data_IF_653123200835
#
_entry.id   IF_653123200835
#
_cell.length_a   1.000
_cell.length_b   1.000
_cell.length_c   1.000
_cell.angle_alpha   90.00
_cell.angle_beta   90.00
_cell.angle_gamma   90.00
#
_symmetry.space_group_name_H-M   'P 1'
#
loop_
_entity.id
_entity.type
_entity.pdbx_description
1 polymer ?
#
# COMPACT_ATOMS: atom_id res chain seq x y z
N UNK A 1 -20.12 51.10 11.10
CA UNK A 1 -19.05 50.60 10.37
C UNK A 1 -19.46 49.58 9.09
N UNK A 2 -19.82 50.62 8.18
CA UNK A 2 -20.25 48.93 7.06
C UNK A 2 -19.54 48.20 6.44
N UNK A 3 -20.13 47.10 7.30
CA UNK A 3 -19.75 45.68 6.76
C UNK A 3 -19.49 46.10 5.22
N UNK A 4 -18.42 45.43 4.86
CA UNK A 4 -18.15 45.11 3.57
C UNK A 4 -19.31 43.74 3.10
N UNK A 5 -19.52 44.06 1.80
CA UNK A 5 -20.64 42.87 1.14
C UNK A 5 -20.28 42.12 0.04
N UNK A 6 -20.26 41.22 0.09
CA UNK A 6 -19.57 40.50 -1.10
C UNK A 6 -18.24 39.77 -1.37
N UNK A 7 -17.69 39.25 -2.35
CA UNK A 7 -16.39 38.89 -2.74
C UNK A 7 -15.62 39.42 -2.40
N UNK A 8 -14.27 39.48 -1.97
CA UNK A 8 -13.23 40.45 -2.03
C UNK A 8 -12.95 40.92 -3.51
N UNK A 9 -12.68 42.14 -4.18
CA UNK A 9 -12.73 43.14 -4.98
C UNK A 9 -11.26 42.58 -6.11
N UNK A 10 -10.18 41.76 -5.05
CA UNK A 10 -9.60 41.81 -6.02
C UNK A 10 -9.54 40.10 -5.27
N UNK A 11 -9.85 38.78 -6.67
CA UNK A 11 -10.05 37.57 -6.03
C UNK A 11 -8.74 37.10 -6.01
N UNK A 12 -7.91 36.20 -5.25
CA UNK A 12 -6.57 35.44 -5.34
C UNK A 12 -6.75 34.79 -6.73
N UNK A 13 -6.00 35.01 -7.98
CA UNK A 13 -5.91 34.37 -8.75
C UNK A 13 -5.19 32.40 -8.37
N UNK A 14 -4.43 32.31 -7.29
CA UNK A 14 -3.75 30.78 -7.39
C UNK A 14 -3.72 31.27 -5.81
N UNK A 15 -4.24 29.42 -5.34
CA UNK A 15 -4.61 29.18 -3.95
C UNK A 15 -2.66 29.86 -3.08
N UNK A 16 -3.31 29.84 -1.77
CA UNK A 16 -2.27 30.37 -1.22
C UNK A 16 -1.39 29.10 -0.69
N UNK A 17 -0.29 28.49 -0.64
CA UNK A 17 0.97 27.69 -0.77
C UNK A 17 1.85 28.13 0.76
N UNK A 18 1.39 27.09 2.42
CA UNK A 18 1.96 27.74 3.41
C UNK A 18 3.84 27.04 3.20
N UNK A 19 3.60 26.29 2.30
CA UNK A 19 4.96 25.85 2.42
C UNK A 19 5.70 26.06 1.15
N UNK A 20 5.50 26.80 0.72
CA UNK A 20 5.92 27.55 -0.26
C UNK A 20 7.44 28.53 -0.18
N UNK A 21 8.23 27.42 -0.15
CA UNK A 21 10.09 27.73 -0.02
C UNK A 21 10.38 27.28 0.63
N UNK A 22 9.45 26.45 1.76
CA UNK A 22 10.43 25.62 3.27
C UNK A 22 10.22 24.30 2.63
N UNK A 23 11.57 24.52 2.32
CA UNK A 23 12.60 22.53 2.38
C UNK A 23 11.83 21.67 4.12
N UNK A 24 11.18 21.08 3.51
CA UNK A 24 10.58 19.85 4.69
C UNK A 24 11.54 19.05 4.04
N UNK A 25 12.15 18.63 4.98
CA UNK A 25 13.52 17.59 5.35
C UNK A 25 12.68 16.62 5.11
N UNK A 26 13.48 15.63 4.24
CA UNK A 26 12.42 13.71 4.02
C UNK A 26 12.23 13.57 5.52
N UNK A 27 13.47 13.64 6.75
CA UNK A 27 12.98 13.16 8.36
C UNK A 27 12.13 13.75 8.71
N UNK A 28 11.53 14.79 8.54
CA UNK A 28 10.83 15.76 9.12
C UNK A 28 8.93 15.41 8.68
N UNK A 29 7.89 15.20 10.15
CA UNK A 29 6.72 15.21 9.92
C UNK A 29 6.01 15.71 8.67
N UNK A 30 5.35 14.70 7.57
CA UNK A 30 5.17 15.58 6.46
C UNK A 30 6.07 15.09 5.16
N UNK A 31 7.28 14.67 5.56
CA UNK A 31 8.24 14.29 4.53
C UNK A 31 7.63 12.97 3.67
N UNK A 32 8.81 12.54 3.10
CA UNK A 32 8.36 11.22 2.22
C UNK A 32 8.56 10.08 3.70
N UNK A 33 9.55 10.38 4.51
CA UNK A 33 9.81 9.23 5.20
C UNK A 33 8.66 9.31 6.39
N UNK A 34 8.33 10.31 6.22
CA UNK A 34 7.65 10.39 7.82
C UNK A 34 6.02 10.97 7.56
N UNK A 35 4.93 10.42 6.88
CA UNK A 35 3.93 10.57 5.99
C UNK A 35 3.24 10.82 8.03
N UNK A 36 2.08 12.37 7.10
CA UNK A 36 1.18 12.41 8.80
C UNK A 36 0.14 11.55 8.70
N UNK A 37 0.00 11.28 10.17
CA UNK A 37 -0.79 9.67 10.58
C UNK A 37 -2.00 10.04 9.85
N UNK A 38 -2.94 8.86 9.38
CA UNK A 38 -4.24 9.01 9.34
C UNK A 38 -5.00 9.65 10.39
N UNK A 39 -6.51 10.74 9.91
CA UNK A 39 -6.75 11.37 10.85
C UNK A 39 -8.07 10.14 11.27
N UNK A 40 -7.72 10.00 12.50
CA UNK A 40 -9.20 8.79 13.04
C UNK A 40 -9.52 8.79 14.18
N UNK A 41 -10.56 8.41 14.31
CA UNK A 41 -11.60 8.62 15.50
C UNK A 41 -12.30 9.85 16.01
N UNK A 42 -12.45 10.36 14.75
CA UNK A 42 -12.94 12.13 14.92
C UNK A 42 -14.71 12.17 14.01
N UNK A 43 -15.28 12.68 14.34
CA UNK A 43 -16.21 12.88 13.51
C UNK A 43 -15.92 14.25 12.03
N UNK A 44 -16.75 13.72 10.92
CA UNK A 44 -16.89 14.75 9.80
C UNK A 44 -16.33 16.02 10.30
N UNK A 45 -16.56 16.75 10.58
CA UNK A 45 -16.31 17.99 11.33
C UNK A 45 -14.90 18.15 11.78
N UNK A 46 -14.81 17.39 12.86
CA UNK A 46 -13.53 17.44 13.24
C UNK A 46 -12.29 16.79 12.46
N UNK A 47 -12.42 16.10 11.82
CA UNK A 47 -11.66 15.68 10.65
C UNK A 47 -11.34 17.20 9.54
N UNK A 48 -11.97 17.62 8.80
CA UNK A 48 -12.27 18.63 8.26
C UNK A 48 -11.49 19.64 8.94
N UNK A 49 -11.36 20.09 10.05
CA UNK A 49 -10.50 20.89 10.80
C UNK A 49 -9.50 20.55 10.88
N UNK A 50 -8.70 19.10 11.41
CA UNK A 50 -7.48 19.08 11.33
C UNK A 50 -6.63 19.07 9.70
N UNK A 51 -7.63 18.16 9.19
CA UNK A 51 -7.32 18.64 7.33
C UNK A 51 -6.64 19.89 6.95
N UNK A 52 -7.82 20.77 7.08
CA UNK A 52 -7.42 22.04 7.04
C UNK A 52 -6.80 22.78 7.52
N UNK A 53 -5.94 22.37 9.36
CA UNK A 53 -4.80 22.92 9.71
C UNK A 53 -3.55 21.92 9.07
N UNK A 54 -3.59 21.10 8.25
CA UNK A 54 -2.42 20.33 8.07
C UNK A 54 -2.33 20.75 6.48
N UNK A 55 -3.30 21.18 5.48
CA UNK A 55 -3.21 21.78 4.50
C UNK A 55 -2.81 23.25 4.69
N UNK A 56 -3.30 24.16 5.61
CA UNK A 56 -2.82 25.43 5.75
C UNK A 56 -1.37 25.72 6.76
N UNK A 57 -1.02 24.74 6.61
CA UNK A 57 0.53 24.42 7.79
C UNK A 57 0.34 24.90 9.01
N UNK A 58 -0.71 24.87 9.72
CA UNK A 58 -1.13 25.48 10.86
C UNK A 58 -1.05 24.27 11.84
N UNK A 59 -1.15 22.88 11.20
CA UNK A 59 -0.49 21.49 12.35
C UNK A 59 0.27 21.37 13.28
N UNK A 60 0.22 21.47 14.14
CA UNK A 60 1.10 21.19 15.56
C UNK A 60 1.18 19.56 15.73
N UNK A 61 2.17 18.90 15.93
CA UNK A 61 2.21 17.67 16.39
C UNK A 61 2.59 17.49 17.72
N UNK A 62 2.22 16.49 18.41
CA UNK A 62 2.39 16.20 19.76
C UNK A 62 3.69 15.30 19.67
N UNK A 63 4.83 15.91 20.54
CA UNK A 63 5.86 15.30 20.79
C UNK A 63 5.70 13.79 21.92
N UNK A 64 5.08 14.55 22.92
CA UNK A 64 4.22 13.74 23.98
C UNK A 64 3.18 13.27 24.34
N UNK A 65 2.69 12.11 24.13
CA UNK A 65 1.18 11.94 24.45
C UNK A 65 0.40 12.92 25.61
N UNK A 66 -0.38 13.31 25.40
CA UNK A 66 -1.51 14.12 26.02
C UNK A 66 -2.39 13.28 27.01
N UNK A 67 -3.08 14.08 28.11
CA UNK A 67 -3.31 13.31 29.10
C UNK A 67 -4.97 12.89 28.96
N UNK A 68 -5.71 11.97 28.38
CA UNK A 68 -6.96 11.57 28.21
C UNK A 68 -7.72 12.46 28.98
N UNK A 69 -8.98 13.27 28.76
CA UNK A 69 -10.32 13.61 29.50
C UNK A 69 -11.27 12.65 29.88
N UNK A 70 -11.26 11.16 29.62
CA UNK A 70 -11.72 10.11 30.20
C UNK A 70 -11.44 9.34 31.27
N UNK A 71 -10.08 8.62 31.01
CA UNK A 71 -9.46 7.71 31.70
C UNK A 71 -8.31 8.48 32.39
N UNK A 72 -8.04 9.80 32.15
CA UNK A 72 -6.98 10.18 32.63
C UNK A 72 -5.53 10.02 32.37
N UNK A 73 -5.73 9.00 31.86
CA UNK A 73 -3.94 8.66 31.51
C UNK A 73 -3.17 9.41 30.34
N UNK A 74 -2.07 9.33 30.51
CA UNK A 74 -1.25 9.65 29.27
C UNK A 74 -1.15 8.94 28.01
N UNK A 75 -2.18 9.06 27.74
CA UNK A 75 -2.57 8.05 26.01
C UNK A 75 -2.56 8.47 24.91
N UNK A 76 -3.29 9.93 25.15
CA UNK A 76 -3.40 10.59 23.83
C UNK A 76 -2.04 10.96 22.89
N UNK A 77 -1.66 10.34 21.56
CA UNK A 77 -1.02 9.91 20.78
C UNK A 77 -1.45 10.78 19.88
N UNK A 78 -2.58 10.98 19.77
CA UNK A 78 -3.04 11.81 18.44
C UNK A 78 -3.05 13.62 18.45
N UNK A 79 -2.29 14.16 17.62
CA UNK A 79 -2.53 15.76 18.03
C UNK A 79 -4.16 15.86 17.91
N UNK A 80 -4.38 17.14 18.64
CA UNK A 80 -6.09 17.66 18.52
C UNK A 80 -6.61 16.80 18.74
N UNK A 81 -6.54 16.07 19.67
CA UNK A 81 -7.54 14.88 20.32
C UNK A 81 -7.57 15.40 21.95
N UNK A 82 -8.04 15.16 22.62
CA UNK A 82 -8.69 15.18 24.37
C UNK A 82 -9.14 13.83 24.66
N UNK A 83 -9.31 13.07 24.09
CA UNK A 83 -9.65 11.56 24.30
C UNK A 83 -8.69 10.66 23.79
N UNK A 84 -8.24 9.66 24.45
CA UNK A 84 -7.75 8.25 23.54
C UNK A 84 -8.49 7.83 22.51
N UNK A 85 -7.62 6.89 21.94
CA UNK A 85 -8.79 5.98 21.22
C UNK A 85 -9.38 4.90 21.71
N UNK A 86 -9.34 4.43 22.90
CA UNK A 86 -9.74 3.33 23.46
C UNK A 86 -10.98 4.10 24.14
N UNK A 87 -10.93 5.00 24.90
CA UNK A 87 -12.45 5.55 25.66
C UNK A 87 -12.96 6.45 24.32
N UNK A 88 -12.59 6.50 23.13
CA UNK A 88 -13.42 7.20 22.37
C UNK A 88 -14.15 6.18 21.33
N UNK A 89 -13.42 4.91 21.29
CA UNK A 89 -14.21 3.88 20.57
C UNK A 89 -15.43 3.29 21.59
N UNK A 90 -15.17 2.91 23.17
CA UNK A 90 -16.09 2.15 24.74
C UNK A 90 -17.47 2.92 24.54
N UNK A 91 -16.52 4.76 24.05
CA UNK A 91 -17.75 5.30 24.54
C UNK A 91 -18.79 6.19 23.34
N UNK A 92 -18.05 5.81 22.14
CA UNK A 92 -18.36 6.02 20.61
C UNK A 92 -18.77 7.58 20.39
N UNK A 93 -17.74 8.56 20.97
CA UNK A 93 -17.25 9.86 21.14
C UNK A 93 -16.42 10.09 20.29
N UNK A 94 -16.31 11.24 19.82
CA UNK A 94 -15.32 12.28 18.78
C UNK A 94 -14.29 12.22 20.06
N UNK A 95 -12.86 11.82 19.47
CA UNK A 95 -11.88 11.88 20.44
C UNK A 95 -11.38 13.22 20.11
N UNK A 96 -11.82 14.65 19.73
CA UNK A 96 -11.77 15.74 20.03
C UNK A 96 -12.58 16.76 20.29
N UNK A 97 -13.81 16.44 19.65
CA UNK A 97 -14.87 17.45 20.28
C UNK A 97 -15.65 17.09 21.82
N UNK A 98 -15.67 15.13 21.65
CA UNK A 98 -16.60 14.77 22.72
C UNK A 98 -17.71 14.60 22.50
N UNK A 99 -18.48 15.04 21.38
CA UNK A 99 -19.26 14.52 21.23
C UNK A 99 -19.33 13.53 20.60
N UNK A 100 -20.80 12.67 21.17
CA UNK A 100 -21.57 11.58 20.78
C UNK A 100 -21.34 11.61 19.35
N UNK A 101 -21.48 10.66 18.24
CA UNK A 101 -21.40 10.70 16.99
C UNK A 101 -21.63 9.36 16.57
N UNK A 102 -22.50 9.09 15.80
CA UNK A 102 -22.80 7.98 14.81
C UNK A 102 -21.42 7.50 14.02
N UNK A 103 -21.00 8.47 13.15
CA UNK A 103 -20.09 7.89 12.43
C UNK A 103 -18.79 8.55 12.94
N UNK A 104 -17.80 7.72 13.23
CA UNK A 104 -16.46 8.17 13.53
C UNK A 104 -15.55 8.00 12.32
N UNK A 105 -14.29 8.36 11.48
CA UNK A 105 -13.71 8.48 10.34
C UNK A 105 -12.69 7.77 10.77
N UNK A 106 -12.11 6.98 10.14
CA UNK A 106 -11.33 6.14 9.85
C UNK A 106 -11.55 4.61 10.16
N UNK A 107 -10.39 3.40 10.07
CA UNK A 107 -10.39 2.38 10.57
C UNK A 107 -9.70 2.09 11.63
N UNK A 108 -10.02 1.10 12.08
CA UNK A 108 -9.64 0.60 13.34
C UNK A 108 -7.78 0.07 13.52
N UNK A 109 -6.81 0.69 13.84
CA UNK A 109 -5.83 0.64 13.81
C UNK A 109 -5.72 -1.21 13.96
N UNK A 110 -6.30 -2.18 14.99
CA UNK A 110 -6.16 -3.48 15.59
C UNK A 110 -6.98 -4.14 14.54
N UNK A 111 -7.63 -3.91 14.07
CA UNK A 111 -8.68 -4.53 12.64
C UNK A 111 -7.62 -4.42 11.74
N UNK A 112 -6.71 -3.17 11.11
CA UNK A 112 -5.87 -3.21 9.71
C UNK A 112 -4.73 -4.11 10.23
N UNK A 113 -3.89 -4.31 11.73
CA UNK A 113 -3.15 -5.01 12.21
C UNK A 113 -3.44 -6.39 11.98
N UNK A 114 -4.37 -6.76 12.36
CA UNK A 114 -4.67 -8.38 12.39
C UNK A 114 -5.05 -8.49 10.68
N UNK A 115 -5.57 -8.18 10.01
CA UNK A 115 -5.90 -7.92 8.42
C UNK A 115 -4.09 -7.81 7.33
N UNK A 116 -3.36 -7.30 7.99
CA UNK A 116 -2.08 -6.93 7.35
C UNK A 116 -1.08 -7.95 8.43
N UNK A 117 -1.25 -8.70 9.20
CA UNK A 117 -0.76 -9.95 9.91
C UNK A 117 -1.50 -11.18 8.92
N UNK A 118 -2.50 -11.13 9.13
CA UNK A 118 -3.28 -12.34 8.12
C UNK A 118 -3.06 -12.14 6.68
N UNK A 119 -2.44 -11.33 5.95
CA UNK A 119 -2.04 -10.90 4.98
C UNK A 119 -0.72 -11.29 4.56
N UNK A 120 0.40 -11.30 5.38
CA UNK A 120 1.51 -11.80 5.98
C UNK A 120 1.72 -13.05 5.92
N UNK A 121 0.98 -13.93 7.11
CA UNK A 121 0.60 -15.51 6.47
C UNK A 121 0.27 -16.14 5.74
N UNK A 122 -0.36 -15.45 5.14
CA UNK A 122 -1.32 -16.15 3.55
C UNK A 122 0.37 -15.71 2.72
N UNK A 123 0.96 -14.74 2.89
CA UNK A 123 1.96 -14.67 1.57
C UNK A 123 3.17 -15.56 1.72
N UNK A 124 3.10 -15.98 3.33
CA UNK A 124 4.43 -17.01 3.82
C UNK A 124 4.33 -18.36 3.88
N UNK A 125 2.64 -18.67 4.01
CA UNK A 125 2.45 -19.56 3.74
C UNK A 125 1.78 -20.44 1.88
N UNK A 126 1.51 -19.10 1.41
CA UNK A 126 1.98 -19.22 0.04
C UNK A 126 2.95 -20.07 -1.09
N UNK A 127 2.41 -20.82 -2.00
CA UNK A 127 3.71 -21.17 -2.68
C UNK A 127 4.16 -20.37 -3.41
N UNK A 128 5.64 -21.06 -4.08
CA UNK A 128 6.59 -19.81 -4.23
C UNK A 128 6.32 -18.79 -5.80
N UNK A 129 5.19 -19.85 -6.36
CA UNK A 129 4.81 -19.27 -7.34
C UNK A 129 3.43 -17.92 -7.35
N UNK A 130 2.87 -18.11 -6.40
CA UNK A 130 1.74 -17.38 -6.05
C UNK A 130 2.70 -16.06 -4.69
N UNK A 131 3.94 -16.55 -3.76
CA UNK A 131 4.80 -15.69 -3.08
C UNK A 131 4.88 -14.25 -4.59
N UNK A 132 5.55 -14.91 -5.88
CA UNK A 132 6.16 -13.57 -6.44
C UNK A 132 4.89 -12.89 -7.06
N UNK A 133 3.54 -13.87 -7.43
CA UNK A 133 2.45 -12.96 -7.93
C UNK A 133 2.18 -11.88 -7.46
N UNK A 134 1.99 -12.21 -5.78
CA UNK A 134 1.54 -11.26 -5.05
C UNK A 134 2.95 -9.89 -4.82
N UNK A 135 4.12 -10.45 -4.53
CA UNK A 135 5.44 -9.41 -4.85
C UNK A 135 5.23 -8.68 -5.69
N UNK A 136 4.48 -9.34 -7.11
CA UNK A 136 4.68 -8.47 -8.49
C UNK A 136 3.62 -7.40 -8.28
N UNK A 137 2.41 -7.79 -7.64
CA UNK A 137 0.98 -6.55 -7.63
C UNK A 137 1.38 -5.71 -6.75
N UNK A 138 2.15 -6.00 -5.78
CA UNK A 138 2.77 -4.86 -4.42
C UNK A 138 3.89 -4.05 -4.89
N UNK A 139 4.70 -4.67 -5.92
CA UNK A 139 5.48 -3.59 -6.56
C UNK A 139 4.96 -2.66 -7.81
N UNK A 140 3.76 -3.48 -8.50
CA UNK A 140 3.27 -2.52 -9.20
C UNK A 140 2.45 -1.03 -8.74
N UNK A 141 2.06 -1.28 -7.26
CA UNK A 141 1.27 -0.65 -6.31
C UNK A 141 2.24 0.47 -6.04
N UNK A 142 3.52 0.30 -5.71
CA UNK A 142 4.66 1.00 -5.32
C UNK A 142 4.93 2.11 -6.17
N UNK A 143 5.01 1.47 -7.86
CA UNK A 143 5.80 2.34 -8.86
C UNK A 143 4.54 2.83 -9.83
N UNK A 144 4.77 4.33 -9.32
CA UNK A 144 4.00 5.42 -10.24
C UNK A 144 3.62 4.99 -11.52
N UNK A 145 2.32 5.54 -11.90
CA UNK A 145 2.23 5.60 -13.57
C UNK A 145 2.55 4.06 -14.46
N UNK A 146 1.23 3.15 -14.26
CA UNK A 146 0.94 2.41 -15.73
C UNK A 146 -0.26 2.07 -15.72
N UNK A 147 -1.13 2.47 -16.40
CA UNK A 147 -2.75 1.79 -16.67
C UNK A 147 -2.54 0.30 -16.31
N UNK A 148 -3.76 -0.35 -17.00
CA UNK A 148 -4.40 -1.86 -16.73
C UNK A 148 -3.85 -2.09 -17.87
N UNK A 149 -3.10 -2.58 -17.97
CA UNK A 149 -2.71 -4.03 -19.36
C UNK A 149 -2.81 -5.21 -18.63
N UNK A 150 -3.94 -6.03 -17.94
CA UNK A 150 -3.83 -7.03 -17.48
C UNK A 150 -4.37 -7.72 -19.58
N UNK A 151 -3.17 -8.78 -19.59
CA UNK A 151 -3.64 -9.86 -20.69
C UNK A 151 -4.77 -10.55 -19.90
N UNK A 152 -5.84 -10.30 -21.06
CA UNK A 152 -7.09 -11.26 -20.52
C UNK A 152 -6.75 -12.63 -21.45
N UNK A 153 -6.26 -13.71 -20.84
CA UNK A 153 -6.38 -14.77 -20.97
C UNK A 153 -7.45 -15.30 -21.43
N UNK A 154 -8.36 -14.98 -22.82
CA UNK A 154 -9.13 -15.26 -23.24
C UNK A 154 -8.73 -15.13 -24.86
N UNK A 155 -8.71 -16.58 -25.19
CA UNK A 155 -9.05 -17.01 -26.86
C UNK A 155 -7.70 -16.85 -27.38
N UNK A 156 -6.81 -18.07 -27.99
CA UNK A 156 -6.01 -18.45 -28.79
C UNK A 156 -6.26 -19.90 -28.88
N UNK A 157 -7.41 -20.29 -29.59
CA UNK A 157 -7.79 -21.50 -30.69
C UNK A 157 -6.56 -21.15 -31.45
N UNK A 158 -5.52 -21.68 -31.88
CA UNK A 158 -4.69 -21.86 -32.24
C UNK A 158 -3.61 -22.16 -32.69
N UNK A 159 -3.58 -23.95 -32.56
CA UNK A 159 -2.56 -25.35 -32.74
C UNK A 159 -1.45 -24.38 -33.85
N UNK A 160 -0.15 -25.09 -32.79
CA UNK A 160 0.88 -24.88 -33.52
C UNK A 160 2.03 -25.59 -32.24
N UNK A 161 1.96 -26.90 -32.74
CA UNK A 161 3.22 -27.54 -31.92
C UNK A 161 4.33 -26.92 -31.72
N UNK A 162 4.83 -26.48 -30.43
CA UNK A 162 5.86 -26.40 -30.07
C UNK A 162 6.58 -27.21 -29.11
N UNK A 163 5.92 -28.39 -29.15
CA UNK A 163 6.63 -30.07 -28.88
C UNK A 163 6.44 -30.69 -29.81
N UNK A 164 7.29 -31.29 -30.73
CA UNK A 164 7.57 -31.98 -31.14
C UNK A 164 7.06 -33.80 -30.50
N UNK A 165 6.98 -33.49 -29.54
CA UNK A 165 6.37 -34.90 -28.71
C UNK A 165 5.13 -34.22 -28.35
N UNK A 166 3.68 -35.56 -28.35
CA UNK A 166 2.25 -34.90 -27.49
C UNK A 166 2.58 -35.33 -25.79
N UNK A 167 3.57 -36.20 -25.26
CA UNK A 167 3.23 -36.04 -24.24
C UNK A 167 4.93 -36.47 -23.48
N UNK A 168 5.51 -35.90 -22.38
CA UNK A 168 6.10 -36.15 -21.71
C UNK A 168 7.37 -37.54 -21.76
N UNK A 169 6.62 -38.44 -21.72
CA UNK A 169 7.00 -39.78 -22.15
C UNK A 169 7.40 -40.20 -23.18
N UNK A 170 6.96 -39.76 -24.28
CA UNK A 170 7.32 -39.57 -25.59
C UNK A 170 8.56 -38.97 -25.92
N UNK A 171 8.98 -37.85 -25.53
CA UNK A 171 9.91 -36.79 -25.63
C UNK A 171 11.38 -37.94 -25.11
N UNK A 172 10.65 -38.41 -23.68
CA UNK A 172 12.13 -39.13 -23.03
C UNK A 172 12.44 -40.25 -24.19
N UNK A 173 11.80 -40.91 -25.07
CA UNK A 173 11.52 -42.16 -25.82
C UNK A 173 12.45 -41.27 -26.65
N UNK A 174 11.95 -40.27 -27.50
CA UNK A 174 12.96 -39.55 -28.30
C UNK A 174 14.54 -39.61 -28.45
N UNK A 175 14.75 -39.23 -27.08
CA UNK A 175 15.90 -38.52 -26.56
C UNK A 175 16.79 -39.78 -26.67
N UNK A 176 16.36 -41.21 -25.91
CA UNK A 176 16.93 -42.47 -26.07
C UNK A 176 17.54 -42.59 -27.68
N UNK A 177 16.22 -42.97 -28.51
CA UNK A 177 16.49 -43.31 -29.33
C UNK A 177 17.77 -42.86 -29.89
N UNK A 178 17.62 -41.35 -29.91
CA UNK A 178 18.89 -40.57 -30.64
C UNK A 178 20.50 -40.64 -30.12
N UNK A 179 20.86 -41.49 -28.89
CA UNK A 179 21.62 -41.72 -27.98
C UNK A 179 22.14 -43.27 -28.38
N UNK A 180 20.89 -44.05 -29.57
CA UNK A 180 21.81 -45.29 -29.85
C UNK A 180 22.33 -45.42 -31.24
N UNK A 181 22.29 -44.02 -32.05
CA UNK A 181 22.39 -43.94 -33.68
C UNK A 181 23.66 -43.12 -33.42
N UNK A 182 24.35 -42.71 -32.45
CA UNK A 182 26.01 -42.20 -32.77
C UNK A 182 26.93 -43.23 -32.44
N UNK A 183 26.56 -44.03 -32.65
CA UNK A 183 28.18 -45.49 -31.91
C UNK A 183 28.31 -46.36 -33.28
N UNK A 184 28.34 -45.93 -34.33
CA UNK A 184 29.29 -46.51 -35.61
C UNK A 184 30.17 -45.75 -36.19
N UNK A 185 31.44 -45.33 -35.81
CA UNK A 185 32.86 -44.95 -36.88
C UNK A 185 34.04 -46.25 -36.30
N UNK A 186 33.48 -47.24 -36.55
CA UNK A 186 34.78 -48.12 -36.71
C UNK A 186 36.09 -48.01 -36.27
N UNK A 187 36.36 -48.78 -35.00
CA UNK A 187 37.96 -48.86 -35.15
C UNK A 187 38.72 -49.93 -35.89
N UNK A 188 39.48 -49.08 -37.13
CA UNK A 188 40.27 -49.77 -38.18
C UNK A 188 41.11 -50.41 -37.30
N UNK A 189 41.01 -52.37 -37.53
CA UNK A 189 42.47 -52.78 -36.96
C UNK A 189 43.64 -53.01 -38.69
N UNK A 190 44.65 -52.64 -38.09
CA UNK A 190 45.68 -52.79 -39.28
C UNK A 190 46.97 -53.16 -38.59
N UNK A 191 47.31 -54.12 -38.74
CA UNK A 191 48.66 -55.21 -38.75
C UNK A 191 50.10 -54.55 -38.49
N UNK A 192 50.84 -55.79 -37.68
CA UNK A 192 51.65 -56.00 -37.61
C UNK A 192 52.14 -57.03 -38.70
N UNK A 193 53.75 -57.07 -38.95
CA UNK A 193 54.69 -57.76 -39.62
C UNK A 193 56.02 -56.91 -39.17
#
# INVERSE_FOLDING_TARGET
MSKRQGPPKHQNRYAWKPNLGQKINETEPGGRFRPLSEITGVCQRCRDQIDWKRRYGKYKPIVEPAKCQKCNKRNVRQAYHNVCRDCSKDLGICAKCCTCVNELVGRDANEEESERKSLEEAVRGARERERRTLLRIMNKGKGGESGPSVPKIADRSREGDIFPAGSLDEYAEQTREQEEDDSDVEAGDFVED
#
